data_IF_917265679664
#
_entry.id   IF_917265679664
#
_cell.length_a   1.000
_cell.length_b   1.000
_cell.length_c   1.000
_cell.angle_alpha   90.00
_cell.angle_beta   90.00
_cell.angle_gamma   90.00
#
_symmetry.space_group_name_H-M   'P 1'
#
loop_
_entity.id
_entity.type
_entity.pdbx_description
1 polymer ?
#
# COMPACT_ATOMS: atom_id res chain seq x y z
N UNK A 1 4.95 12.55 11.28
CA UNK A 1 3.71 11.65 10.36
C UNK A 1 3.74 9.93 10.58
N UNK A 2 2.29 9.60 10.71
CA UNK A 2 2.80 7.83 10.85
C UNK A 2 2.41 6.74 8.95
N UNK A 3 2.87 6.39 8.79
CA UNK A 3 2.60 6.02 7.90
C UNK A 3 2.50 4.15 7.67
N UNK A 4 1.27 3.95 6.98
CA UNK A 4 1.43 2.09 6.45
C UNK A 4 2.13 2.00 5.24
N UNK A 5 3.10 1.10 4.80
CA UNK A 5 3.71 0.92 3.52
C UNK A 5 3.46 -0.72 3.14
N UNK A 6 2.61 -0.47 2.27
CA UNK A 6 2.53 -1.82 1.39
C UNK A 6 3.42 -2.19 -0.16
N UNK A 7 3.92 -3.14 0.07
CA UNK A 7 5.09 -3.16 -0.74
C UNK A 7 4.52 -4.57 -1.41
N UNK A 8 3.58 -4.95 -2.81
CA UNK A 8 3.61 -5.48 -3.82
C UNK A 8 4.50 -6.56 -4.43
N UNK A 9 4.68 -7.88 -4.38
CA UNK A 9 5.30 -7.83 -5.48
C UNK A 9 4.65 -8.50 -6.65
N UNK A 10 6.07 -9.05 -7.57
CA UNK A 10 5.40 -9.03 -9.12
C UNK A 10 4.03 -10.20 -9.35
N UNK A 11 2.88 -9.47 -9.67
CA UNK A 11 1.93 -10.00 -10.37
C UNK A 11 2.11 -10.67 -11.45
N UNK A 12 1.64 -12.04 -11.25
CA UNK A 12 1.37 -12.59 -13.22
C UNK A 12 0.68 -12.14 -13.94
N UNK A 13 0.28 -11.44 -13.99
CA UNK A 13 -0.44 -10.26 -15.01
C UNK A 13 -0.71 -8.90 -14.26
N UNK A 14 0.55 -7.84 -15.01
CA UNK A 14 0.60 -6.54 -14.45
C UNK A 14 -0.97 -5.77 -15.15
N UNK A 15 -1.53 -5.72 -15.87
CA UNK A 15 -2.77 -5.30 -16.01
C UNK A 15 -4.27 -5.84 -15.42
N UNK A 16 -4.31 -6.84 -15.50
CA UNK A 16 -5.44 -7.54 -13.92
C UNK A 16 -5.16 -6.42 -12.77
N UNK A 17 -3.64 -6.64 -11.85
CA UNK A 17 -3.46 -6.03 -11.08
C UNK A 17 -3.79 -4.77 -11.05
N UNK A 18 -3.63 -3.70 -11.79
CA UNK A 18 -3.39 -2.41 -12.14
C UNK A 18 -5.10 -2.36 -12.32
N UNK A 19 -6.10 -2.55 -13.04
CA UNK A 19 -6.82 -2.94 -13.16
C UNK A 19 -8.10 -3.39 -11.74
N UNK A 20 -7.85 -3.75 -11.30
CA UNK A 20 -8.42 -4.49 -9.86
C UNK A 20 -8.10 -3.00 -9.09
N UNK A 21 -6.67 -3.19 -8.71
CA UNK A 21 -6.57 -2.21 -7.75
C UNK A 21 -6.55 -0.94 -7.78
N UNK A 22 -6.96 -0.30 -8.83
CA UNK A 22 -7.49 0.85 -8.68
C UNK A 22 -8.87 1.13 -9.19
N UNK A 23 -9.74 0.58 -9.58
CA UNK A 23 -11.06 0.33 -9.41
C UNK A 23 -11.79 -0.10 -8.47
N UNK A 24 -11.41 -0.89 -7.18
CA UNK A 24 -11.72 -1.97 -6.51
C UNK A 24 -10.65 -1.39 -5.12
N UNK A 25 -9.71 -1.60 -5.19
CA UNK A 25 -8.71 -1.78 -3.85
C UNK A 25 -8.70 -0.28 -2.91
N UNK A 26 -8.27 0.68 -4.40
CA UNK A 26 -8.19 2.16 -3.93
C UNK A 26 -9.50 2.52 -2.97
N UNK A 27 -10.48 2.69 -3.38
CA UNK A 27 -11.83 2.87 -3.00
C UNK A 27 -11.99 2.24 -1.28
N UNK A 28 -11.47 1.38 -1.42
CA UNK A 28 -11.54 0.51 -0.08
C UNK A 28 -10.74 1.18 1.10
N UNK A 29 -9.39 0.99 0.27
CA UNK A 29 -8.45 1.84 1.34
C UNK A 29 -8.11 3.18 1.33
N UNK A 30 -9.24 4.25 1.07
CA UNK A 30 -9.33 5.43 0.77
C UNK A 30 -10.69 5.42 1.88
N UNK A 31 -11.14 4.62 2.33
CA UNK A 31 -12.25 5.07 3.55
C UNK A 31 -11.89 5.10 5.00
N UNK A 32 -10.55 4.24 5.40
CA UNK A 32 -9.14 4.05 6.23
C UNK A 32 -10.00 5.23 7.21
N UNK A 33 -10.13 5.42 8.26
CA UNK A 33 -10.29 6.40 9.36
C UNK A 33 -8.91 7.47 9.57
N UNK A 34 -9.18 8.78 9.47
CA UNK A 34 -8.12 9.21 9.86
C UNK A 34 -6.53 9.72 8.59
N UNK A 35 -7.24 9.03 7.38
CA UNK A 35 -6.28 9.27 5.99
C UNK A 35 -6.07 10.56 5.42
N UNK A 36 -4.62 10.99 5.99
CA UNK A 36 -4.21 12.07 5.38
C UNK A 36 -3.41 12.06 3.79
N UNK A 37 -3.29 11.22 3.71
CA UNK A 37 -2.71 10.82 1.81
C UNK A 37 -2.17 9.50 1.79
N UNK A 38 -2.56 9.17 0.05
CA UNK A 38 -2.17 8.08 -0.09
C UNK A 38 -1.80 8.36 -1.71
N UNK A 39 -0.55 7.70 -1.66
CA UNK A 39 0.42 8.18 -2.61
C UNK A 39 0.65 5.96 -3.06
N UNK A 40 1.07 6.13 -4.44
CA UNK A 40 1.34 4.86 -4.98
C UNK A 40 2.57 4.94 -5.97
N UNK A 41 4.04 4.25 -6.18
CA UNK A 41 5.03 4.50 -6.95
C UNK A 41 4.98 2.98 -7.34
N UNK A 42 5.07 2.74 -9.07
CA UNK A 42 5.24 1.68 -9.72
C UNK A 42 7.08 1.65 -9.68
N UNK A 43 7.73 0.34 -9.07
CA UNK A 43 8.81 0.38 -9.22
C UNK A 43 9.95 0.26 -10.56
N UNK A 44 10.96 0.89 -10.48
CA UNK A 44 11.65 0.15 -11.75
C UNK A 44 13.21 0.28 -11.06
N UNK A 45 14.14 -0.02 -11.57
CA UNK A 45 15.08 -0.37 -11.39
C UNK A 45 16.25 0.97 -12.47
N UNK A 46 17.02 1.50 -11.54
CA UNK A 46 17.78 2.62 -12.17
C UNK A 46 18.90 1.78 -12.51
N UNK A 47 19.64 0.79 -12.01
CA UNK A 47 20.31 -0.23 -12.06
C UNK A 47 20.38 -0.68 -13.19
N UNK A 48 21.18 -1.24 -13.96
CA UNK A 48 21.05 -1.26 -15.44
C UNK A 48 21.18 -3.36 -15.29
N UNK A 49 20.43 -4.17 -15.86
CA UNK A 49 20.57 -5.32 -15.33
C UNK A 49 19.96 -5.53 -14.13
N UNK A 50 19.77 -5.07 -13.09
CA UNK A 50 18.89 -5.21 -11.69
C UNK A 50 17.43 -5.60 -11.78
N UNK A 51 16.85 -6.14 -11.06
CA UNK A 51 15.46 -6.47 -11.16
C UNK A 51 14.95 -5.71 -9.89
N UNK A 52 13.90 -5.67 -9.90
CA UNK A 52 13.23 -5.02 -8.28
C UNK A 52 12.65 -5.73 -7.71
N UNK A 53 12.67 -5.92 -6.63
CA UNK A 53 11.97 -6.88 -5.47
C UNK A 53 10.38 -6.40 -5.23
N UNK A 54 9.71 -5.49 -5.70
CA UNK A 54 7.94 -5.47 -5.92
C UNK A 54 8.24 -4.63 -7.07
N UNK A 55 6.93 -4.61 -7.80
CA UNK A 55 6.11 -4.33 -8.51
C UNK A 55 5.71 -2.76 -8.13
N UNK A 56 5.30 -2.67 -6.94
CA UNK A 56 4.43 -1.20 -6.46
C UNK A 56 4.65 -1.39 -5.44
N UNK A 57 4.83 0.49 -4.52
CA UNK A 57 5.20 0.37 -3.11
C UNK A 57 3.35 1.04 -3.19
N UNK A 58 2.81 1.29 -1.97
CA UNK A 58 2.03 2.33 -1.66
C UNK A 58 2.29 2.88 -0.29
N UNK A 59 2.14 4.08 -0.26
CA UNK A 59 2.15 4.72 1.24
C UNK A 59 0.93 5.23 1.53
N UNK A 60 0.14 4.94 2.43
CA UNK A 60 -0.99 5.22 3.34
C UNK A 60 -0.30 6.39 4.52
N UNK A 61 -0.79 7.82 4.60
CA UNK A 61 -0.58 8.65 5.77
C UNK A 61 -1.19 8.99 7.07
N UNK A 62 -0.79 9.14 7.90
CA UNK A 62 -1.92 9.81 9.19
C UNK A 62 -0.89 10.92 9.59
N UNK A 63 -1.67 11.34 10.72
CA UNK A 63 -0.93 12.38 11.26
C UNK A 63 -0.28 12.00 12.80
N UNK A 64 -1.33 10.51 13.14
CA UNK A 64 -0.20 10.18 14.14
C UNK A 64 -0.20 9.21 14.60
N UNK A 65 0.61 8.52 15.49
CA UNK A 65 0.76 7.17 15.73
C UNK A 65 -0.68 6.34 16.46
N UNK A 66 -1.05 7.00 16.87
CA UNK A 66 -2.85 6.80 17.28
C UNK A 66 -3.65 6.79 16.25
N UNK A 67 -3.35 7.64 15.29
CA UNK A 67 -4.68 7.91 14.12
C UNK A 67 -4.56 6.24 13.15
N UNK A 68 -2.98 5.92 13.09
CA UNK A 68 -2.32 4.69 12.74
C UNK A 68 -3.40 3.40 12.76
N UNK A 69 -3.20 3.09 14.30
CA UNK A 69 -3.69 2.34 15.34
C UNK A 69 -4.96 2.41 14.92
N UNK A 70 -5.80 3.27 15.10
CA UNK A 70 -7.38 3.42 15.29
C UNK A 70 -8.22 3.50 13.52
N UNK A 71 -7.09 3.08 12.66
CA UNK A 71 -7.33 2.88 11.10
C UNK A 71 -6.84 1.53 11.23
N UNK A 72 -6.06 1.05 11.91
CA UNK A 72 -5.47 -1.26 12.16
C UNK A 72 -6.34 -1.35 11.94
N UNK A 73 -7.34 -0.56 13.62
CA UNK A 73 -8.27 -1.33 14.18
C UNK A 73 -9.70 -1.46 13.61
N UNK A 74 -9.82 -1.04 12.60
CA UNK A 74 -11.01 -0.41 12.09
C UNK A 74 -11.59 -1.28 10.64
N UNK A 75 -12.91 -1.47 10.68
CA UNK A 75 -13.64 -2.13 9.75
C UNK A 75 -13.22 -2.20 8.06
N UNK A 76 -12.86 -0.85 8.13
CA UNK A 76 -12.23 -0.23 6.81
C UNK A 76 -10.79 -1.02 6.46
N UNK A 77 -10.27 -1.32 7.15
CA UNK A 77 -8.84 -1.90 7.02
C UNK A 77 -9.05 -3.46 6.95
N UNK A 78 -10.05 -4.31 7.86
CA UNK A 78 -10.52 -5.63 7.71
C UNK A 78 -10.78 -5.65 6.18
N UNK A 79 -11.73 -5.08 5.53
CA UNK A 79 -12.15 -4.70 4.42
C UNK A 79 -11.17 -4.49 3.14
N UNK A 80 -10.19 -3.92 3.22
CA UNK A 80 -9.11 -3.62 2.54
C UNK A 80 -7.75 -4.81 2.59
N UNK A 81 -7.73 -5.68 3.89
CA UNK A 81 -7.03 -6.61 4.07
C UNK A 81 -7.39 -7.80 3.49
N UNK A 82 -8.64 -8.44 3.61
CA UNK A 82 -9.29 -9.27 3.29
C UNK A 82 -9.66 -9.60 1.57
N UNK A 83 -9.33 -8.43 1.05
CA UNK A 83 -9.12 -7.87 -0.40
C UNK A 83 -7.89 -7.94 -1.10
N UNK A 84 -7.02 -8.21 -0.86
CA UNK A 84 -5.80 -8.36 -1.41
C UNK A 84 -5.01 -9.24 -1.84
N UNK A 85 -6.05 -10.94 -1.45
CA UNK A 85 -5.29 -11.80 -2.15
C UNK A 85 -6.30 -11.95 -3.54
N UNK A 86 -6.98 -11.04 -3.93
CA UNK A 86 -8.23 -10.90 -5.15
C UNK A 86 -7.19 -10.22 -6.22
N UNK A 87 -6.58 -10.02 -6.09
CA UNK A 87 -5.24 -9.24 -6.83
C UNK A 87 -3.59 -9.26 -6.79
N UNK A 88 -3.26 -9.36 -5.46
CA UNK A 88 -1.84 -9.58 -5.34
C UNK A 88 -1.35 -10.79 -5.22
N UNK A 89 -1.29 -11.24 -6.30
CA UNK A 89 -0.60 -12.96 -6.88
C UNK A 89 0.98 -12.56 -6.66
N UNK A 90 1.48 -11.72 -6.78
CA UNK A 90 3.13 -11.61 -5.98
C UNK A 90 3.31 -11.46 -4.61
N UNK A 91 2.03 -11.42 -4.10
CA UNK A 91 2.32 -11.25 -2.63
C UNK A 91 2.44 -9.68 -2.06
N UNK A 92 2.05 -9.47 -0.70
CA UNK A 92 2.40 -8.28 0.02
C UNK A 92 3.54 -8.15 1.30
N UNK A 93 4.64 -7.37 1.35
CA UNK A 93 4.83 -7.19 3.13
C UNK A 93 3.84 -5.93 3.13
N UNK A 94 3.60 -5.80 4.54
CA UNK A 94 3.30 -4.78 5.40
C UNK A 94 4.23 -4.25 6.22
N UNK A 95 4.24 -3.01 5.95
CA UNK A 95 5.46 -2.13 7.18
C UNK A 95 4.21 -1.48 7.67
N UNK A 96 4.61 -0.62 9.18
CA UNK A 96 3.84 0.17 9.87
C UNK A 96 4.98 1.13 10.75
N UNK A 97 5.52 2.71 10.16
CA UNK A 97 6.06 3.21 11.15
C UNK A 97 6.25 4.62 10.73
N UNK A 98 7.39 5.31 11.61
CA UNK A 98 6.80 7.19 11.68
C UNK A 98 7.67 7.97 10.86
N UNK A 99 7.62 8.74 10.10
CA UNK A 99 7.94 9.44 9.02
C UNK A 99 9.45 10.50 9.68
N UNK A 100 10.08 10.12 9.27
CA UNK A 100 11.29 10.65 10.03
C UNK A 100 11.84 12.03 8.73
N UNK A 101 11.37 12.87 9.21
CA UNK A 101 11.81 14.29 8.32
C UNK A 101 13.59 14.41 8.15
N UNK A 102 13.83 15.28 7.17
CA UNK A 102 15.36 14.69 6.92
C UNK A 102 15.72 16.01 6.23
N UNK A 103 14.86 17.02 5.98
CA UNK A 103 15.02 18.35 5.25
C UNK A 103 15.41 19.40 6.03
#
# INVERSE_FOLDING_TARGET
MYQIVACYGQPTDTEAFDTYYDSTHVPLAKKLPGLVDYITVKCVSELPGEGVPYYMVATVTFNSERDVKAALESPEMDAAKADVANFATGGVALYIGDEVDRT
#
